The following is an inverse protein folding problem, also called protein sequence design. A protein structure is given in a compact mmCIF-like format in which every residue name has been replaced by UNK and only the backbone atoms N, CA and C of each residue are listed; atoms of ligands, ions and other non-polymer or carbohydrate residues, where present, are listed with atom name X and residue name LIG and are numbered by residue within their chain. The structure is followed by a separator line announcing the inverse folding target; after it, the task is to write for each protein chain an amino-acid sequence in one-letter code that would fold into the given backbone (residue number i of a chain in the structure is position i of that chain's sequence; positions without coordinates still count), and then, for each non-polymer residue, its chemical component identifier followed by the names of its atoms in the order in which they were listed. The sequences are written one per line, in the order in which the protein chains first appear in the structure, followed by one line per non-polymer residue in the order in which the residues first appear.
data_IF_213275503730
#
_entry.id   IF_213275503730
#
_cell.length_a   1.000
_cell.length_b   1.000
_cell.length_c   1.000
_cell.angle_alpha   90.00
_cell.angle_beta   90.00
_cell.angle_gamma   90.00
#
_symmetry.space_group_name_H-M   'P 1'
#
loop_
_entity.id
_entity.type
_entity.pdbx_description
1 polymer ?
#
# COMPACT_ATOMS: atom_id res chain seq x y z
N UNK A 1 6.79 -20.60 60.67
CA UNK A 1 6.93 -20.27 59.74
C UNK A 1 6.19 -20.98 58.87
N UNK A 2 4.82 -21.00 58.31
CA UNK A 2 3.68 -22.19 57.39
C UNK A 2 3.19 -21.35 56.83
N UNK A 3 2.88 -21.82 55.83
CA UNK A 3 2.05 -21.02 54.69
C UNK A 3 1.54 -19.79 53.93
N UNK A 4 2.26 -19.53 52.94
CA UNK A 4 1.37 -19.18 51.78
C UNK A 4 1.28 -19.53 50.59
N UNK A 5 0.22 -20.68 50.69
CA UNK A 5 -0.59 -21.29 49.69
C UNK A 5 -1.83 -21.26 49.99
N UNK A 6 -2.31 -20.15 49.27
CA UNK A 6 -3.84 -20.49 49.14
C UNK A 6 -4.74 -18.96 48.26
N UNK A 7 -4.25 -18.59 47.55
CA UNK A 7 -5.50 -18.36 46.41
C UNK A 7 -5.93 -18.25 45.06
N UNK A 8 -5.17 -19.28 44.05
CA UNK A 8 -5.70 -18.83 43.01
C UNK A 8 -6.38 -19.85 42.48
N UNK A 9 -8.06 -19.85 43.44
CA UNK A 9 -8.98 -21.01 43.33
C UNK A 9 -8.96 -21.08 41.79
N UNK A 10 -9.20 -22.32 41.58
CA UNK A 10 -10.05 -22.79 40.10
C UNK A 10 -11.38 -22.28 39.73
N UNK A 11 -11.01 -21.31 38.50
CA UNK A 11 -11.64 -21.56 37.25
C UNK A 11 -11.27 -22.00 36.44
N UNK A 12 -11.86 -22.85 35.38
CA UNK A 12 -11.63 -23.30 34.25
C UNK A 12 -10.55 -22.70 33.23
N UNK A 13 -9.63 -23.76 32.99
CA UNK A 13 -7.76 -23.26 32.69
C UNK A 13 -8.33 -23.00 30.95
N UNK A 14 -8.63 -21.77 30.52
CA UNK A 14 -8.35 -21.32 29.33
C UNK A 14 -7.67 -20.23 29.99
N UNK A 15 -6.63 -20.01 29.43
CA UNK A 15 -5.65 -19.14 29.53
C UNK A 15 -6.32 -17.78 28.66
N UNK A 16 -6.30 -16.36 29.21
CA UNK A 16 -7.04 -15.48 28.81
C UNK A 16 -5.97 -14.70 27.54
N UNK A 17 -5.64 -15.27 26.55
CA UNK A 17 -4.72 -14.75 25.43
C UNK A 17 -4.62 -13.15 25.28
N UNK A 18 -5.32 -12.76 26.03
CA UNK A 18 -5.58 -10.83 25.72
C UNK A 18 -5.31 -10.72 27.27
N UNK A 19 -5.41 -11.13 28.20
CA UNK A 19 -4.63 -10.72 29.24
C UNK A 19 -3.07 -10.98 29.64
N UNK A 20 -3.05 -12.12 29.02
CA UNK A 20 -1.36 -12.80 29.33
C UNK A 20 -1.11 -11.21 28.04
N UNK A 21 -1.13 -11.65 26.92
CA UNK A 21 -0.37 -10.27 26.19
C UNK A 21 -0.21 -9.29 26.79
N UNK A 22 -1.33 -9.04 27.51
CA UNK A 22 -1.34 -7.42 28.75
C UNK A 22 -0.03 -7.24 29.61
N UNK A 23 -0.02 -8.23 30.28
CA UNK A 23 1.11 -8.90 31.00
C UNK A 23 2.40 -9.12 30.55
N UNK A 24 2.25 -9.49 29.43
CA UNK A 24 3.39 -9.92 28.96
C UNK A 24 4.05 -9.00 28.02
N UNK A 25 4.20 -7.93 27.80
CA UNK A 25 4.26 -6.98 26.26
C UNK A 25 5.50 -7.47 25.51
N UNK A 26 6.85 -7.33 26.23
CA UNK A 26 8.05 -7.33 26.05
C UNK A 26 8.07 -8.72 25.49
N UNK A 27 7.63 -10.35 26.14
CA UNK A 27 7.62 -11.24 25.40
C UNK A 27 6.81 -11.51 24.07
N UNK A 28 5.92 -10.46 24.01
CA UNK A 28 4.74 -11.25 23.16
C UNK A 28 5.47 -9.85 21.87
N UNK A 29 6.05 -8.87 22.56
CA UNK A 29 6.79 -8.02 20.96
C UNK A 29 8.10 -8.10 20.09
N UNK A 30 8.59 -8.69 21.50
CA UNK A 30 10.41 -9.58 21.02
C UNK A 30 9.34 -10.61 19.59
N UNK A 31 8.81 -11.41 19.84
CA UNK A 31 7.88 -12.37 19.61
C UNK A 31 7.31 -11.98 17.40
N UNK A 32 6.13 -10.97 17.74
CA UNK A 32 5.89 -10.03 17.24
C UNK A 32 6.73 -9.47 15.90
N UNK A 33 8.00 -8.77 16.88
CA UNK A 33 9.05 -8.11 15.76
C UNK A 33 9.36 -9.37 14.89
N UNK A 34 9.89 -10.51 15.54
CA UNK A 34 10.50 -11.25 14.83
C UNK A 34 9.60 -12.37 13.90
N UNK A 35 7.93 -12.11 13.62
CA UNK A 35 7.23 -12.94 13.04
C UNK A 35 7.30 -11.75 11.61
N UNK A 36 7.70 -10.54 12.17
CA UNK A 36 7.68 -9.38 10.91
C UNK A 36 8.67 -9.33 10.09
N UNK A 37 9.98 -9.58 10.80
CA UNK A 37 10.97 -9.99 9.64
C UNK A 37 11.36 -11.34 9.21
N UNK A 38 10.69 -12.58 9.26
CA UNK A 38 10.51 -13.96 8.92
C UNK A 38 10.34 -13.63 7.73
N UNK A 39 11.18 -14.29 6.78
CA UNK A 39 11.00 -14.71 5.33
C UNK A 39 9.70 -15.79 5.76
N UNK A 40 9.08 -15.71 4.33
CA UNK A 40 7.88 -16.27 3.91
C UNK A 40 7.80 -17.79 4.69
N UNK A 41 9.21 -18.23 3.95
CA UNK A 41 9.52 -19.74 4.47
C UNK A 41 9.33 -19.94 6.10
N UNK A 42 9.78 -19.14 6.63
CA UNK A 42 9.80 -19.27 8.37
C UNK A 42 7.96 -18.95 9.35
N UNK A 43 7.43 -18.00 8.24
CA UNK A 43 5.85 -17.89 8.60
C UNK A 43 5.53 -19.65 7.71
N UNK A 44 5.72 -19.78 6.72
CA UNK A 44 5.37 -21.18 6.60
C UNK A 44 5.93 -22.30 6.93
N UNK A 45 6.71 -22.43 7.48
CA UNK A 45 7.10 -23.02 8.51
C UNK A 45 6.39 -23.92 9.62
N UNK A 46 6.04 -22.66 10.24
CA UNK A 46 4.51 -22.82 10.97
C UNK A 46 3.45 -23.21 10.85
N UNK A 47 2.95 -22.74 9.40
CA UNK A 47 2.28 -23.39 8.41
C UNK A 47 2.59 -24.92 7.46
N UNK A 48 3.69 -25.44 7.66
CA UNK A 48 4.52 -26.57 7.61
C UNK A 48 4.26 -27.72 8.43
N UNK A 49 5.00 -27.09 9.87
CA UNK A 49 3.98 -27.63 11.01
C UNK A 49 2.64 -28.65 10.69
N UNK A 50 1.57 -27.39 10.01
CA UNK A 50 0.73 -28.73 9.74
C UNK A 50 0.44 -29.37 8.94
N UNK A 51 1.76 -29.48 7.48
CA UNK A 51 1.92 -30.49 6.58
C UNK A 51 3.00 -31.18 7.01
N UNK A 52 3.35 -30.96 8.28
CA UNK A 52 4.30 -32.36 8.89
C UNK A 52 3.52 -33.43 10.04
N UNK A 53 2.12 -32.35 10.50
CA UNK A 53 1.31 -32.92 11.15
C UNK A 53 0.25 -33.73 11.04
N UNK A 54 -0.03 -33.61 9.52
CA UNK A 54 -0.88 -34.33 9.01
C UNK A 54 -0.56 -34.61 7.52
N UNK A 55 -0.56 -36.06 7.11
CA UNK A 55 0.17 -35.98 5.85
C UNK A 55 -0.99 -36.06 4.98
N UNK A 56 -2.67 -36.31 5.42
CA UNK A 56 -3.82 -36.46 4.87
C UNK A 56 -4.12 -35.11 4.08
N UNK A 57 -4.04 -33.65 5.47
CA UNK A 57 -3.83 -32.54 5.05
C UNK A 57 -2.94 -31.92 3.26
N UNK A 58 -1.73 -32.90 3.38
CA UNK A 58 -0.75 -32.22 2.65
C UNK A 58 -1.57 -32.77 0.77
N UNK A 59 -1.81 -34.07 0.66
CA UNK A 59 -2.44 -35.32 0.38
C UNK A 59 -3.76 -34.85 -0.73
N UNK A 60 -4.32 -33.63 0.63
CA UNK A 60 -6.05 -33.53 -0.26
C UNK A 60 -5.48 -31.99 -0.78
N UNK A 61 -4.68 -31.15 0.04
CA UNK A 61 -4.37 -30.08 -0.80
C UNK A 61 -3.62 -29.92 -2.10
N UNK A 62 -2.76 -31.00 -2.59
CA UNK A 62 -2.60 -31.21 -3.67
C UNK A 62 -3.37 -31.69 -4.29
N UNK A 63 -4.31 -32.70 -4.30
CA UNK A 63 -5.63 -33.26 -4.63
C UNK A 63 -6.07 -31.92 -5.45
N UNK A 64 -6.24 -30.83 -4.29
CA UNK A 64 -7.01 -29.73 -4.69
C UNK A 64 -7.02 -28.76 -5.87
N UNK A 65 -5.53 -28.66 -5.75
CA UNK A 65 -4.88 -27.80 -6.25
C UNK A 65 -4.56 -28.26 -8.47
N UNK A 66 -4.68 -29.73 -7.91
CA UNK A 66 -4.79 -30.77 -9.53
C UNK A 66 -5.72 -30.24 -10.10
N UNK A 67 -7.13 -30.67 -9.36
CA UNK A 67 -8.28 -30.39 -9.90
C UNK A 67 -9.09 -28.80 -9.63
N UNK A 68 -8.31 -27.98 -9.47
CA UNK A 68 -8.70 -26.39 -9.39
C UNK A 68 -9.99 -26.45 -8.51
N UNK A 69 -10.45 -27.19 -7.23
CA UNK A 69 -11.17 -27.01 -6.87
C UNK A 69 -11.05 -27.00 -5.02
N UNK A 70 -10.20 -26.10 -4.93
CA UNK A 70 -9.56 -25.67 -3.74
C UNK A 70 -10.87 -25.40 -2.75
N UNK A 71 -11.18 -25.99 -1.63
CA UNK A 71 -12.22 -26.07 -0.60
C UNK A 71 -11.55 -26.40 0.47
N UNK A 72 -11.94 -24.48 1.30
CA UNK A 72 -11.36 -24.38 3.04
C UNK A 72 -11.33 -25.00 3.70
N UNK A 73 -13.43 -25.13 3.67
CA UNK A 73 -13.63 -25.56 4.75
C UNK A 73 -13.24 -27.00 5.03
N UNK A 74 -13.34 -27.92 4.04
CA UNK A 74 -12.69 -28.89 4.30
C UNK A 74 -11.19 -29.64 4.80
N UNK A 75 -10.60 -28.21 4.26
CA UNK A 75 -8.85 -28.23 4.62
C UNK A 75 -8.71 -27.86 5.98
N UNK A 76 -9.93 -27.14 7.05
CA UNK A 76 -10.26 -26.91 8.16
C UNK A 76 -10.29 -28.12 8.37
N UNK A 77 -11.71 -28.76 8.27
CA UNK A 77 -11.94 -29.66 8.77
C UNK A 77 -11.08 -30.93 9.27
N UNK A 78 -10.43 -31.09 8.34
CA UNK A 78 -9.21 -32.21 8.25
C UNK A 78 -8.22 -31.67 9.43
N UNK A 79 -7.46 -30.72 9.25
CA UNK A 79 -7.02 -29.78 10.82
C UNK A 79 -7.54 -29.88 11.90
N UNK A 80 -8.67 -29.61 11.99
CA UNK A 80 -9.79 -29.93 12.71
C UNK A 80 -10.02 -31.57 13.43
N UNK A 81 -9.52 -31.86 12.67
CA UNK A 81 -9.76 -33.25 12.95
C UNK A 81 -8.31 -34.41 13.84
N UNK A 82 -7.69 -33.34 12.91
CA UNK A 82 -5.70 -33.90 13.15
C UNK A 82 -5.31 -33.32 14.95
N UNK A 83 -4.18 -33.76 14.69
CA UNK A 83 -3.54 -34.01 16.26
C UNK A 83 -2.57 -32.55 15.98
N UNK A 84 -3.38 -31.75 14.94
CA UNK A 84 -2.57 -30.59 14.97
C UNK A 84 -2.64 -29.69 16.07
N UNK A 85 -4.00 -29.19 16.30
CA UNK A 85 -3.77 -28.31 17.52
C UNK A 85 -3.77 -28.79 18.95
N UNK A 86 -3.47 -30.01 19.37
CA UNK A 86 -2.88 -30.61 20.50
C UNK A 86 -1.02 -30.76 20.36
N UNK A 87 -0.24 -30.65 19.33
CA UNK A 87 0.80 -30.14 18.88
C UNK A 87 1.27 -29.06 19.13
N UNK A 88 0.60 -28.33 18.69
CA UNK A 88 0.74 -26.44 18.21
C UNK A 88 0.71 -26.11 19.74
N UNK A 89 -0.57 -26.15 20.72
CA UNK A 89 -1.11 -25.68 21.84
C UNK A 89 -1.17 -26.38 22.68
N UNK A 90 -0.91 -27.83 22.84
CA UNK A 90 -1.37 -28.38 24.42
C UNK A 90 -0.01 -28.76 25.09
N UNK A 91 0.17 -29.08 26.23
CA UNK A 91 1.25 -28.70 27.26
C UNK A 91 2.56 -29.96 26.34
N UNK A 92 3.43 -28.82 26.78
CA UNK A 92 4.70 -29.53 25.93
C UNK A 92 5.77 -29.66 26.95
N UNK A 93 6.89 -30.78 26.83
CA UNK A 93 7.43 -31.36 27.45
C UNK A 93 8.51 -30.18 28.64
N UNK A 94 8.95 -30.70 29.57
CA UNK A 94 9.65 -29.83 30.06
C UNK A 94 11.43 -29.40 29.29
N UNK A 95 11.60 -28.08 29.16
CA UNK A 95 12.64 -27.66 28.37
C UNK A 95 12.45 -27.18 27.01
N UNK A 96 11.31 -28.01 26.12
CA UNK A 96 11.41 -27.45 24.95
C UNK A 96 11.31 -26.01 24.64
N UNK A 97 11.96 -26.08 23.93
CA UNK A 97 12.14 -24.35 22.52
C UNK A 97 10.37 -23.91 22.19
N UNK A 98 9.86 -24.91 22.44
CA UNK A 98 8.46 -24.62 21.78
C UNK A 98 8.00 -23.69 22.39
N UNK A 99 7.98 -24.32 24.15
CA UNK A 99 6.91 -23.79 24.89
C UNK A 99 7.24 -22.16 25.45
N UNK A 100 8.01 -22.07 25.32
CA UNK A 100 8.12 -20.17 25.06
C UNK A 100 7.70 -19.35 24.04
N UNK A 101 7.09 -20.09 22.66
CA UNK A 101 6.84 -19.81 22.08
C UNK A 101 5.02 -19.96 21.43
N UNK A 102 4.38 -21.09 22.21
CA UNK A 102 3.53 -21.13 22.13
C UNK A 102 2.23 -20.44 22.76
N UNK A 103 2.28 -19.39 24.10
CA UNK A 103 1.83 -18.47 23.98
C UNK A 103 1.74 -17.12 23.37
N UNK A 104 3.10 -16.54 23.11
CA UNK A 104 3.25 -15.46 22.27
C UNK A 104 2.33 -15.72 20.64
N UNK A 105 2.58 -16.92 20.36
CA UNK A 105 1.95 -17.14 18.73
C UNK A 105 0.76 -17.42 18.79
N UNK A 106 0.20 -18.02 19.65
CA UNK A 106 -1.43 -17.86 20.47
C UNK A 106 -2.14 -16.77 20.23
N UNK A 107 -1.45 -15.84 20.98
CA UNK A 107 -1.84 -14.42 21.13
C UNK A 107 -1.74 -13.82 19.37
N UNK A 108 -0.24 -13.54 18.87
CA UNK A 108 -0.10 -13.54 17.80
C UNK A 108 -1.06 -13.74 16.72
N UNK A 109 -1.64 -14.79 16.46
CA UNK A 109 -2.92 -15.64 15.82
C UNK A 109 -3.86 -15.15 16.18
N UNK A 110 -4.48 -14.52 17.44
CA UNK A 110 -5.68 -14.28 17.70
C UNK A 110 -6.00 -12.59 17.62
N UNK A 111 -4.88 -12.16 17.74
CA UNK A 111 -4.80 -10.59 17.92
C UNK A 111 -3.53 -9.62 17.41
N UNK A 112 -2.51 -10.62 17.11
CA UNK A 112 -1.54 -9.80 16.39
C UNK A 112 -1.44 -10.07 15.17
N UNK A 113 -0.93 -9.19 14.19
CA UNK A 113 -0.39 -9.08 12.84
C UNK A 113 -0.74 -10.58 11.66
N UNK A 114 -1.52 -11.36 12.37
CA UNK A 114 -1.15 -12.97 11.44
C UNK A 114 -1.90 -12.43 10.41
N UNK A 115 -2.92 -12.24 10.49
CA UNK A 115 -4.00 -11.88 8.85
C UNK A 115 -3.47 -11.01 8.13
N UNK A 116 -2.57 -9.87 8.57
CA UNK A 116 -1.99 -8.99 7.51
C UNK A 116 -1.13 -9.28 6.98
N UNK A 117 -0.30 -10.48 7.72
CA UNK A 117 1.51 -10.86 7.25
C UNK A 117 0.95 -12.15 6.58
N UNK A 118 -0.48 -13.03 6.69
CA UNK A 118 -0.55 -13.91 5.10
C UNK A 118 -1.45 -13.35 4.42
N UNK A 119 -2.22 -12.13 4.10
CA UNK A 119 -1.99 -11.41 3.25
C UNK A 119 -1.00 -11.14 2.35
N UNK A 120 -0.09 -10.01 2.87
CA UNK A 120 1.24 -9.62 2.38
C UNK A 120 2.12 -11.10 2.19
N UNK A 121 2.21 -12.44 2.36
CA UNK A 121 2.78 -13.75 1.65
C UNK A 121 2.02 -14.15 0.77
N UNK A 122 1.04 -14.25 0.74
CA UNK A 122 0.06 -14.77 -0.69
C UNK A 122 0.43 -13.87 -1.36
N UNK A 123 0.41 -12.12 -1.36
CA UNK A 123 0.57 -11.68 -2.35
C UNK A 123 2.19 -11.96 -3.19
N UNK A 124 2.84 -11.66 -2.37
CA UNK A 124 4.69 -12.05 -2.57
C UNK A 124 4.23 -13.28 -3.59
N UNK A 125 4.08 -14.38 -2.77
CA UNK A 125 4.09 -15.38 -3.49
C UNK A 125 3.04 -15.65 -5.07
N UNK A 126 2.21 -15.00 -5.19
CA UNK A 126 1.72 -14.29 -6.64
C UNK A 126 2.44 -13.76 -7.70
N UNK A 127 3.00 -12.66 -6.74
CA UNK A 127 4.00 -11.84 -7.79
C UNK A 127 5.62 -12.34 -8.45
N UNK A 128 5.93 -13.37 -7.52
CA UNK A 128 7.19 -14.00 -8.04
C UNK A 128 6.85 -15.74 -8.67
N UNK A 129 5.80 -15.99 -8.94
CA UNK A 129 5.45 -17.06 -9.62
C UNK A 129 4.65 -16.74 -11.42
N UNK A 130 5.48 -17.14 -12.46
CA UNK A 130 4.86 -17.06 -13.59
C UNK A 130 3.97 -18.08 -13.80
N UNK A 131 3.05 -18.80 -12.96
CA UNK A 131 1.68 -19.52 -13.62
C UNK A 131 0.73 -19.00 -13.19
N UNK A 132 -0.26 -18.32 -14.26
CA UNK A 132 -1.58 -17.61 -13.98
C UNK A 132 -2.46 -18.41 -13.13
N UNK A 133 -2.61 -20.00 -13.44
CA UNK A 133 -3.71 -20.77 -12.89
C UNK A 133 -3.24 -20.65 -11.62
N UNK A 134 -1.84 -20.62 -10.87
CA UNK A 134 -1.41 -20.69 -9.52
C UNK A 134 -1.67 -19.48 -8.57
N UNK A 135 -1.53 -18.14 -9.62
CA UNK A 135 -1.84 -16.98 -9.09
C UNK A 135 -3.10 -16.85 -9.20
N UNK A 136 -4.30 -17.91 -9.81
CA UNK A 136 -5.58 -17.64 -9.89
C UNK A 136 -6.05 -18.29 -8.44
N UNK A 137 -5.23 -19.44 -8.06
CA UNK A 137 -5.85 -20.31 -6.89
C UNK A 137 -5.31 -18.95 -5.39
N UNK A 138 -4.21 -18.92 -5.62
CA UNK A 138 -3.87 -17.60 -4.51
C UNK A 138 -4.63 -16.56 -4.21
N UNK A 139 -5.38 -15.82 -5.55
CA UNK A 139 -6.45 -15.14 -5.59
C UNK A 139 -7.87 -15.51 -4.72
N UNK A 140 -8.21 -16.86 -4.95
CA UNK A 140 -9.01 -17.50 -4.32
C UNK A 140 -8.90 -17.94 -3.55
N UNK A 141 -8.02 -18.43 -2.83
CA UNK A 141 -7.25 -18.51 -1.25
C UNK A 141 -7.32 -17.18 -0.78
N UNK A 142 -6.99 -16.10 -0.90
CA UNK A 142 -7.20 -14.97 -0.61
C UNK A 142 -8.33 -14.50 -0.27
N UNK A 143 -9.98 -14.91 -1.29
CA UNK A 143 -10.97 -14.37 -1.04
C UNK A 143 -11.72 -14.86 0.36
N UNK A 144 -11.73 -16.11 0.46
CA UNK A 144 -11.98 -17.25 1.24
C UNK A 144 -11.76 -16.57 2.89
N UNK A 145 -10.29 -16.78 2.63
CA UNK A 145 -9.40 -16.39 4.08
C UNK A 145 -10.11 -15.11 4.55
N UNK A 146 -9.48 -13.92 3.57
CA UNK A 146 -10.64 -12.35 4.27
C UNK A 146 -11.83 -12.39 4.45
N UNK A 147 -13.18 -13.36 4.02
CA UNK A 147 -14.18 -13.60 3.93
C UNK A 147 -14.58 -14.05 5.39
N UNK A 148 -13.57 -15.12 6.15
CA UNK A 148 -13.40 -15.59 6.95
C UNK A 148 -12.99 -15.01 7.91
N UNK A 149 -11.89 -14.30 7.89
CA UNK A 149 -11.52 -13.08 9.38
C UNK A 149 -12.74 -12.43 9.38
N UNK A 150 -13.44 -11.86 8.53
CA UNK A 150 -14.75 -11.00 8.64
C UNK A 150 -15.90 -11.64 9.31
N UNK A 151 -16.43 -13.22 8.70
CA UNK A 151 -17.73 -13.49 9.92
C UNK A 151 -17.56 -13.75 11.22
N UNK A 152 -15.77 -14.34 11.39
CA UNK A 152 -15.44 -14.82 12.74
C UNK A 152 -15.11 -13.72 13.40
N UNK A 153 -15.05 -12.66 13.06
CA UNK A 153 -14.92 -11.06 13.50
C UNK A 153 -13.79 -11.15 13.99
N UNK A 154 -12.34 -11.77 13.34
CA UNK A 154 -11.33 -11.67 13.90
C UNK A 154 -10.77 -10.21 13.42
N UNK A 155 -11.44 -9.77 12.10
CA UNK A 155 -10.85 -8.78 11.26
C UNK A 155 -12.34 -8.09 10.91
N UNK A 156 -12.45 -6.66 10.87
CA UNK A 156 -13.57 -5.59 10.23
C UNK A 156 -13.08 -5.17 9.00
N UNK A 157 -14.07 -5.17 7.73
CA UNK A 157 -13.62 -4.64 6.79
C UNK A 157 -13.29 -3.79 6.51
N UNK A 158 -13.43 -2.83 7.18
CA UNK A 158 -12.62 -1.34 7.81
C UNK A 158 -11.27 -1.38 8.31
N UNK A 159 -11.13 -2.43 9.13
CA UNK A 159 -9.85 -2.36 9.14
C UNK A 159 -8.43 -3.25 8.41
N UNK A 160 -9.31 -4.22 7.37
CA UNK A 160 -8.60 -4.40 6.73
C UNK A 160 -8.21 -3.58 5.74
N UNK A 161 -9.11 -2.58 5.18
CA UNK A 161 -9.30 -1.56 3.95
C UNK A 161 -7.89 -0.49 4.88
N UNK A 162 -8.22 -0.17 6.11
CA UNK A 162 -7.62 0.78 6.38
C UNK A 162 -5.97 0.26 6.76
N UNK A 163 -5.39 -1.19 6.51
CA UNK A 163 -4.48 -1.59 6.68
C UNK A 163 -3.87 -1.74 4.90
N UNK A 164 -4.89 -2.27 3.95
CA UNK A 164 -4.00 -2.08 2.49
C UNK A 164 -3.82 -0.85 2.10
N UNK A 165 -4.90 0.55 2.86
CA UNK A 165 -4.06 1.99 2.23
C UNK A 165 -3.35 2.26 2.91
N UNK A 166 -2.73 1.86 4.03
CA UNK A 166 -1.55 2.22 5.17
C UNK A 166 -0.40 1.73 3.76
N UNK A 167 -0.64 0.32 3.73
CA UNK A 167 0.41 -0.18 2.78
C UNK A 167 0.92 0.26 1.41
N UNK A 168 -0.39 0.62 0.73
CA UNK A 168 -0.54 1.19 -0.69
C UNK A 168 0.35 2.67 -0.35
N UNK A 169 0.52 3.30 1.03
CA UNK A 169 0.71 4.51 1.45
C UNK A 169 2.07 4.53 1.62
N UNK A 170 2.50 3.44 2.36
CA UNK A 170 4.37 3.28 2.85
C UNK A 170 5.07 3.15 1.35
N UNK A 171 4.40 1.94 0.71
CA UNK A 171 4.74 1.69 -0.98
C UNK A 171 4.93 2.96 -1.87
N UNK A 172 4.00 3.59 -2.09
CA UNK A 172 4.20 5.24 -2.86
C UNK A 172 5.17 6.10 -2.22
N UNK A 173 5.36 6.29 -0.94
CA UNK A 173 5.69 7.34 0.11
C UNK A 173 4.95 8.29 0.01
N UNK A 174 3.64 8.06 0.68
CA UNK A 174 2.59 8.91 0.72
C UNK A 174 2.25 8.61 2.00
N UNK A 175 2.85 7.95 3.34
CA UNK A 175 3.07 7.69 4.42
C UNK A 175 2.25 8.69 5.52
N UNK A 176 3.06 10.15 5.40
CA UNK A 176 2.05 11.25 6.39
C UNK A 176 0.99 11.40 5.64
N UNK A 177 0.64 11.75 4.22
CA UNK A 177 -0.48 12.24 3.59
C UNK A 177 -1.79 11.29 4.57
N UNK A 178 -1.25 9.86 4.43
CA UNK A 178 -2.36 9.01 4.79
C UNK A 178 -2.83 8.68 6.17
N UNK A 179 -1.47 9.57 7.08
CA UNK A 179 -1.72 9.79 8.38
C UNK A 179 -2.27 10.71 8.64
N UNK A 180 -2.14 12.14 7.96
CA UNK A 180 -3.15 13.12 7.99
C UNK A 180 -4.97 12.98 7.50
N UNK A 181 -4.71 12.27 6.85
CA UNK A 181 -6.79 11.81 6.38
C UNK A 181 -7.38 11.17 7.43
N UNK A 182 -6.78 10.96 8.97
CA UNK A 182 -7.60 10.51 9.87
C UNK A 182 -7.36 11.72 10.87
N UNK A 183 -6.83 12.12 10.80
CA UNK A 183 -6.76 13.48 11.68
C UNK A 183 -7.94 14.64 11.78
N UNK A 184 -9.38 14.32 12.11
CA UNK A 184 -10.30 15.18 12.37
C UNK A 184 -9.84 16.48 12.63
N UNK A 185 -10.57 17.48 11.32
CA UNK A 185 -9.95 18.65 11.78
C UNK A 185 -10.83 19.77 12.69
N UNK A 186 -11.07 18.66 13.73
CA UNK A 186 -12.67 19.52 14.89
C UNK A 186 -11.60 19.76 15.93
N UNK A 187 -10.61 20.68 16.03
CA UNK A 187 -10.20 21.86 17.19
C UNK A 187 -10.03 22.95 16.80
N UNK A 188 -10.52 23.84 17.01
CA UNK A 188 -10.62 25.67 16.66
C UNK A 188 -9.07 26.24 16.77
N UNK A 189 -8.51 26.72 15.95
CA UNK A 189 -7.68 27.65 15.63
C UNK A 189 -7.57 28.66 14.97
N UNK A 190 -7.94 29.85 15.54
CA UNK A 190 -8.12 31.42 14.89
C UNK A 190 -8.01 31.01 13.43
N UNK A 191 -9.19 31.27 12.54
CA UNK A 191 -9.23 32.51 11.69
C UNK A 191 -7.85 33.03 10.80
N UNK A 192 -7.47 32.53 9.63
CA UNK A 192 -7.28 33.61 8.51
C UNK A 192 -7.63 33.34 7.61
N UNK A 193 -9.00 34.54 7.24
CA UNK A 193 -9.88 34.44 6.10
C UNK A 193 -8.63 34.53 4.99
N UNK A 194 -8.65 33.57 3.81
CA UNK A 194 -8.76 34.79 2.60
C UNK A 194 -9.97 33.92 1.68
N UNK A 195 -10.71 34.69 1.27
CA UNK A 195 -11.66 34.46 0.13
C UNK A 195 -10.59 35.26 -0.73
N UNK A 196 -10.73 34.07 -1.84
CA UNK A 196 -10.40 34.85 -3.20
C UNK A 196 -10.94 33.89 -4.75
N UNK A 197 -12.31 34.38 -5.13
CA UNK A 197 -12.45 33.60 -6.31
C UNK A 197 -11.25 32.82 -7.31
N UNK A 198 -11.30 31.69 -7.35
CA UNK A 198 -10.24 31.40 -7.54
C UNK A 198 -11.25 31.31 -9.27
N UNK A 199 -10.97 31.84 -10.22
CA UNK A 199 -11.10 31.67 -11.42
C UNK A 199 -10.12 30.38 -12.04
N UNK A 200 -11.27 29.39 -12.44
CA UNK A 200 -11.50 28.06 -13.27
C UNK A 200 -10.80 27.78 -14.46
N UNK A 201 -10.55 29.11 -15.41
CA UNK A 201 -9.94 29.15 -16.97
C UNK A 201 -8.47 29.29 -16.86
N UNK A 202 -8.09 28.74 -17.99
CA UNK A 202 -6.49 28.75 -18.06
C UNK A 202 -5.96 29.62 -18.67
N UNK A 203 -7.01 30.37 -19.24
CA UNK A 203 -6.95 32.21 -19.66
C UNK A 203 -6.18 32.53 -18.63
N UNK A 204 -6.59 32.73 -17.40
CA UNK A 204 -6.61 33.33 -16.27
C UNK A 204 -5.38 32.91 -15.53
N UNK A 205 -5.03 31.82 -15.60
CA UNK A 205 -3.70 31.08 -14.82
C UNK A 205 -2.30 31.43 -16.20
N UNK A 206 -2.57 31.84 -17.35
CA UNK A 206 -1.02 32.17 -18.23
C UNK A 206 -1.42 34.13 -17.80
N UNK A 207 0.22 34.13 -17.37
CA UNK A 207 0.33 35.36 -17.32
C UNK A 207 0.48 36.33 -18.39
N UNK A 208 0.27 35.88 -19.78
CA UNK A 208 -0.34 36.30 -20.87
C UNK A 208 -1.54 36.92 -21.11
N UNK A 209 -2.50 35.95 -20.43
CA UNK A 209 -3.17 35.56 -21.03
C UNK A 209 -4.06 35.55 -22.64
N UNK A 210 -3.02 34.20 -22.81
CA UNK A 210 -2.79 34.57 -24.79
C UNK A 210 -4.39 33.54 -25.10
N UNK A 211 -5.51 34.11 -25.58
CA UNK A 211 -6.06 33.17 -25.78
C UNK A 211 -5.97 31.94 -27.35
N UNK A 212 -4.77 32.39 -27.91
CA UNK A 212 -4.15 31.25 -29.10
C UNK A 212 -2.95 30.78 -28.12
N UNK A 213 -2.87 30.51 -27.29
CA UNK A 213 -1.71 29.72 -26.90
C UNK A 213 -2.60 28.63 -25.85
N UNK A 214 -3.16 28.87 -25.65
CA UNK A 214 -4.51 28.23 -24.78
C UNK A 214 -5.22 27.34 -25.95
N UNK A 215 -5.34 27.64 -27.02
CA UNK A 215 -5.45 26.75 -28.43
C UNK A 215 -4.88 26.04 -28.66
N UNK A 216 -3.47 26.31 -28.57
CA UNK A 216 -2.46 25.52 -28.91
C UNK A 216 -1.95 24.32 -28.18
N UNK A 217 -2.04 24.75 -26.62
CA UNK A 217 -1.75 23.77 -25.78
C UNK A 217 -3.28 22.60 -26.06
N UNK A 218 -4.30 22.84 -26.18
CA UNK A 218 -5.92 21.86 -26.91
C UNK A 218 -5.26 21.15 -27.83
N UNK A 219 -4.93 21.67 -28.70
CA UNK A 219 -4.23 20.99 -30.29
C UNK A 219 -3.36 19.80 -30.05
N UNK A 220 -2.25 20.87 -29.18
CA UNK A 220 -1.26 19.45 -28.66
C UNK A 220 -1.80 18.43 -27.56
N UNK A 221 -2.63 18.54 -26.65
CA UNK A 221 -2.85 17.44 -25.97
C UNK A 221 -3.68 16.81 -26.41
N UNK A 222 -4.67 16.88 -27.71
CA UNK A 222 -5.18 16.06 -28.60
C UNK A 222 -4.30 14.87 -28.98
N UNK A 223 -2.88 15.18 -29.13
CA UNK A 223 -2.23 13.88 -29.71
C UNK A 223 -1.02 13.33 -28.40
N UNK A 224 -1.09 14.19 -27.42
CA UNK A 224 -0.08 14.21 -26.08
C UNK A 224 -0.62 13.33 -24.69
N UNK A 225 -1.14 12.37 -24.37
CA UNK A 225 -1.79 12.22 -23.71
C UNK A 225 -1.34 11.53 -22.89
N UNK A 226 0.08 11.63 -22.49
CA UNK A 226 0.98 10.23 -21.42
C UNK A 226 1.06 11.90 -20.04
N UNK A 227 1.41 11.43 -18.90
CA UNK A 227 1.24 12.07 -17.93
C UNK A 227 3.19 12.51 -17.67
N UNK A 228 3.68 11.99 -18.53
CA UNK A 228 5.50 12.86 -18.47
C UNK A 228 5.12 13.99 -19.65
N UNK A 229 4.31 14.27 -20.51
CA UNK A 229 4.00 14.49 -22.12
C UNK A 229 3.15 15.95 -20.98
N UNK A 230 2.74 15.52 -20.36
CA UNK A 230 1.88 17.04 -19.32
C UNK A 230 2.80 17.81 -18.31
N UNK A 231 3.66 16.69 -18.04
CA UNK A 231 4.84 17.39 -17.25
C UNK A 231 5.58 18.06 -17.66
N UNK A 232 6.13 17.94 -19.06
CA UNK A 232 6.73 18.79 -19.22
C UNK A 232 6.06 20.29 -20.34
N UNK A 233 5.27 20.20 -20.48
CA UNK A 233 4.32 21.33 -20.90
C UNK A 233 4.06 21.74 -19.44
N UNK A 234 3.94 21.70 -18.38
CA UNK A 234 4.10 22.22 -17.01
C UNK A 234 5.41 22.63 -16.84
N UNK A 235 6.51 22.02 -17.34
CA UNK A 235 7.60 22.57 -16.76
C UNK A 235 8.30 23.73 -17.72
N UNK A 236 7.50 23.36 -19.37
CA UNK A 236 7.27 24.81 -20.12
C UNK A 236 7.06 25.61 -20.16
N UNK A 237 5.86 25.60 -19.18
CA UNK A 237 4.88 27.03 -18.92
C UNK A 237 5.65 27.67 -17.77
N UNK A 238 6.80 26.83 -17.07
CA UNK A 238 7.12 27.73 -15.56
C UNK A 238 8.30 28.35 -15.92
N UNK A 239 8.99 27.64 -17.01
CA UNK A 239 10.49 28.11 -17.59
C UNK A 239 10.00 29.20 -18.67
N UNK A 240 8.87 29.36 -19.18
CA UNK A 240 8.81 30.65 -20.15
C UNK A 240 8.18 31.93 -19.32
N UNK A 241 7.75 31.21 -17.97
CA UNK A 241 7.30 32.63 -17.44
C UNK A 241 5.92 32.38 -17.31
N UNK A 242 5.38 31.68 -18.53
CA UNK A 242 3.87 31.97 -18.33
C UNK A 242 2.81 31.40 -16.91
N UNK A 243 3.71 30.13 -16.75
CA UNK A 243 3.19 30.24 -15.37
C UNK A 243 3.68 30.32 -13.72
N UNK A 244 3.38 30.59 -13.34
CA UNK A 244 4.02 31.12 -12.09
C UNK A 244 4.56 29.70 -11.28
N UNK A 245 6.33 29.42 -11.02
CA UNK A 245 6.43 28.69 -10.62
C UNK A 245 5.85 27.83 -8.78
N UNK A 246 5.39 28.57 -8.54
CA UNK A 246 4.62 28.42 -6.74
C UNK A 246 3.12 27.87 -7.50
N UNK A 247 2.62 27.72 -8.48
CA UNK A 247 1.39 26.92 -8.76
C UNK A 247 1.70 25.91 -8.70
N UNK A 248 0.57 25.08 -7.65
CA UNK A 248 0.53 24.09 -7.65
C UNK A 248 0.68 22.97 -8.95
N UNK A 249 1.14 21.59 -9.21
CA UNK A 249 0.91 20.65 -9.99
C UNK A 249 -0.65 20.50 -10.51
N UNK A 250 -1.52 20.36 -9.25
CA UNK A 250 -2.59 19.78 -8.73
C UNK A 250 -3.10 20.77 -9.47
N UNK A 251 -3.25 22.10 -8.70
CA UNK A 251 -4.06 22.87 -9.68
C UNK A 251 -4.07 23.36 -11.19
N UNK A 252 -2.65 23.32 -12.14
CA UNK A 252 -3.01 23.64 -12.93
C UNK A 252 -3.70 22.20 -13.63
N UNK A 253 -2.98 20.82 -13.36
CA UNK A 253 -4.23 19.53 -13.93
C UNK A 253 -5.63 19.81 -13.84
N UNK A 254 -6.23 20.61 -12.78
CA UNK A 254 -7.81 20.58 -12.53
C UNK A 254 -8.03 21.65 -13.25
N UNK A 255 -7.47 22.81 -13.62
CA UNK A 255 -7.70 23.64 -14.60
C UNK A 255 -7.63 23.16 -15.81
N UNK A 256 -6.23 22.72 -16.43
CA UNK A 256 -5.99 21.80 -17.64
C UNK A 256 -7.64 20.92 -17.98
N UNK A 257 -7.85 19.91 -17.45
CA UNK A 257 -8.93 19.51 -17.26
C UNK A 257 -10.37 19.86 -17.38
N UNK A 258 -10.34 20.70 -16.70
CA UNK A 258 -11.73 21.80 -16.83
C UNK A 258 -11.92 22.65 -18.06
N UNK A 259 -10.65 22.89 -18.58
CA UNK A 259 -10.60 23.65 -20.01
C UNK A 259 -10.99 22.49 -20.97
N UNK A 260 -10.42 21.25 -21.15
CA UNK A 260 -10.69 20.26 -21.93
C UNK A 260 -11.26 19.58 -21.61
N UNK A 261 -12.54 18.80 -20.89
CA UNK A 261 -12.85 17.80 -20.79
C UNK A 261 -12.89 16.65 -21.97
N UNK A 262 -13.32 16.82 -23.06
CA UNK A 262 -13.26 16.15 -24.32
C UNK A 262 -11.64 15.46 -24.13
N UNK A 263 -10.54 15.61 -23.71
CA UNK A 263 -9.54 15.38 -23.97
C UNK A 263 -9.17 14.59 -22.43
N UNK A 264 -9.15 12.86 -22.68
CA UNK A 264 -9.02 12.08 -21.01
C UNK A 264 -7.62 12.23 -21.12
N UNK A 265 -7.51 13.33 -20.19
CA UNK A 265 -6.20 13.78 -19.72
C UNK A 265 -5.78 12.64 -18.41
N UNK A 266 -4.65 12.59 -18.07
CA UNK A 266 -3.96 11.83 -17.47
C UNK A 266 -3.85 11.81 -15.95
N UNK A 267 -3.85 11.17 -14.93
CA UNK A 267 -4.60 11.60 -13.91
C UNK A 267 -3.26 12.16 -13.07
N UNK A 268 -3.84 13.54 -12.33
CA UNK A 268 -3.01 14.37 -11.01
C UNK A 268 -1.93 13.24 -10.66
N UNK A 269 -2.19 12.62 -10.26
CA UNK A 269 -0.77 12.05 -9.56
C UNK A 269 0.19 11.73 -10.49
N UNK A 270 -0.25 10.95 -11.72
CA UNK A 270 0.86 10.51 -12.75
C UNK A 270 1.24 11.80 -13.48
N UNK A 271 0.99 12.94 -13.77
CA UNK A 271 1.48 13.81 -13.84
C UNK A 271 2.43 14.95 -12.80
N UNK A 272 1.89 14.79 -11.39
CA UNK A 272 3.09 15.61 -10.26
C UNK A 272 4.03 14.58 -10.15
N UNK A 273 4.18 13.10 -10.57
CA UNK A 273 5.15 12.10 -10.23
C UNK A 273 6.28 12.46 -11.01
N UNK A 274 5.74 12.73 -12.61
CA UNK A 274 6.71 12.82 -13.85
C UNK A 274 7.61 14.77 -13.60
N UNK A 275 6.45 15.36 -13.12
CA UNK A 275 7.12 16.82 -12.88
C UNK A 275 7.73 16.76 -11.57
N UNK A 276 8.19 15.75 -10.81
CA UNK A 276 9.09 15.57 -9.54
C UNK A 276 10.57 14.98 -10.24
N UNK A 277 10.01 13.87 -11.11
CA UNK A 277 11.37 13.07 -11.22
C UNK A 277 11.75 13.88 -12.71
N UNK A 278 10.72 15.06 -13.23
CA UNK A 278 12.20 16.07 -14.11
C UNK A 278 12.53 17.24 -13.07
N UNK A 279 12.21 17.16 -11.58
CA UNK A 279 12.86 18.42 -10.98
C UNK A 279 14.11 17.37 -10.19
N UNK A 280 14.07 16.10 -10.32
CA UNK A 280 15.04 15.42 -9.59
C UNK A 280 16.56 15.36 -9.98
N UNK A 281 17.67 15.11 -9.47
CA UNK A 281 18.81 15.19 -10.12
C UNK A 281 18.72 13.81 -10.62
N UNK A 282 19.62 13.58 -11.85
CA UNK A 282 19.91 12.79 -12.25
C UNK A 282 20.71 11.37 -11.68
N UNK A 283 20.52 10.35 -11.46
CA UNK A 283 21.86 9.16 -10.69
C UNK A 283 22.64 8.92 -11.63
N UNK A 284 23.40 9.78 -12.82
CA UNK A 284 24.59 9.31 -13.67
C UNK A 284 25.11 10.78 -13.97
N UNK A 285 24.59 12.12 -13.55
CA UNK A 285 25.32 13.07 -14.10
C UNK A 285 24.52 14.38 -12.86
N UNK A 286 25.40 15.41 -11.93
CA UNK A 286 25.26 16.55 -11.64
C UNK A 286 24.41 17.44 -11.95
N UNK A 287 23.39 16.79 -12.89
CA UNK A 287 22.29 17.99 -13.73
C UNK A 287 20.84 17.64 -13.31
N UNK A 288 20.01 18.00 -13.50
CA UNK A 288 18.65 17.91 -13.37
C UNK A 288 17.73 17.03 -14.30
N UNK A 289 17.13 15.96 -14.38
CA UNK A 289 16.56 14.84 -15.42
C UNK A 289 15.74 15.66 -16.41
N UNK A 290 15.24 16.94 -15.99
CA UNK A 290 14.74 18.00 -17.12
C UNK A 290 16.14 18.19 -18.53
N UNK A 291 17.30 18.41 -17.58
CA UNK A 291 18.54 18.94 -18.61
C UNK A 291 18.86 17.96 -18.92
N UNK A 292 18.56 16.37 -18.77
CA UNK A 292 18.80 15.36 -20.05
C UNK A 292 18.52 15.31 -21.52
N UNK A 293 19.07 15.15 -22.32
CA UNK A 293 18.49 15.53 -24.03
C UNK A 293 17.69 15.13 -24.54
N UNK A 294 17.43 14.14 -23.90
CA UNK A 294 15.38 13.62 -24.13
C UNK A 294 14.24 14.42 -23.82
N UNK A 295 14.58 14.98 -22.61
CA UNK A 295 13.50 15.81 -21.68
C UNK A 295 13.96 17.17 -22.14
N UNK A 296 14.52 17.71 -22.59
CA UNK A 296 15.04 19.19 -22.88
C UNK A 296 14.36 19.36 -24.06
N UNK A 297 15.09 18.46 -24.89
CA UNK A 297 14.74 18.34 -26.22
C UNK A 297 12.84 18.68 -26.66
N UNK A 298 12.23 17.96 -25.81
CA UNK A 298 10.63 17.76 -25.86
C UNK A 298 10.14 18.69 -24.86
N UNK A 299 10.79 19.68 -23.73
CA UNK A 299 10.52 21.12 -23.44
C UNK A 299 10.94 22.23 -24.60
N UNK A 300 11.69 21.67 -24.87
CA UNK A 300 12.24 22.76 -26.17
C UNK A 300 11.46 23.47 -27.34
N UNK A 301 11.08 21.92 -27.69
CA UNK A 301 10.26 21.47 -28.75
C UNK A 301 8.76 22.51 -28.10
N UNK A 302 8.51 22.02 -26.84
CA UNK A 302 6.66 22.93 -26.85
C UNK A 302 7.63 24.30 -26.77
N UNK A 303 8.16 24.55 -26.31
CA UNK A 303 8.16 26.09 -26.42
C UNK A 303 8.37 27.06 -27.65
N UNK A 304 9.10 25.56 -28.52
CA UNK A 304 9.10 26.40 -29.83
C UNK A 304 7.92 26.48 -30.96
N UNK A 305 7.03 25.37 -30.71
CA UNK A 305 6.04 25.03 -31.45
C UNK A 305 4.91 25.46 -30.60
N UNK A 306 4.55 25.26 -29.35
CA UNK A 306 3.04 25.66 -28.61
C UNK A 306 3.33 27.22 -28.28
N UNK A 307 4.47 27.49 -27.72
CA UNK A 307 4.70 28.75 -27.08
C UNK A 307 5.14 30.10 -28.15
N UNK A 308 6.18 29.52 -29.31
CA UNK A 308 6.42 30.31 -29.95
C UNK A 308 7.65 31.02 -29.43
N UNK A 309 8.45 30.74 -28.75
CA UNK A 309 9.42 31.54 -27.85
C UNK A 309 10.56 30.62 -28.44
N UNK A 310 11.22 31.78 -29.04
CA UNK A 310 12.63 31.43 -29.82
C UNK A 310 13.73 30.82 -28.83
N UNK A 311 14.36 29.20 -28.84
CA UNK A 311 15.60 28.96 -27.93
C UNK A 311 16.65 29.69 -28.17
N UNK A 312 16.72 30.29 -29.04
CA UNK A 312 18.51 31.32 -29.04
C UNK A 312 17.87 32.61 -28.52
N UNK A 313 17.83 33.12 -27.56
CA UNK A 313 17.68 34.20 -26.91
C UNK A 313 19.39 34.37 -26.08
N UNK A 314 20.53 34.03 -26.55
CA UNK A 314 21.61 34.70 -25.58
C UNK A 314 21.27 36.02 -25.96
N UNK A 315 21.39 37.07 -24.51
CA UNK A 315 20.93 38.29 -24.13
C UNK A 315 20.30 39.22 -25.48
#
# INVERSE_FOLDING_TARGET
MKNQQDNLGSQDGKIDLKMWMEEHPQEYGEFAAAMGEADSLEVFLLGAAAFLSSPEFQKRLENMIDLDNLDLDELLKILQESDFAEKIFGEQAEGSEWAKYRLPFAAWLKYGRSSEMMIDNIEEAAESIDNKQYQWQLAKFMKTFLAREVEDKRRSRKDLKEYLDYRMSVDNGNLADWALEGIDESKPTAKITENAELSHDLLSLLASHGSEIVKRIGKWIETHIRGVDIAHLYVALVESGELDPSTPVKRFVEILSATFPECKIVGERQVQKSVNTLQDLSPNRKRFIKDEPEHRFAIDSIKTDVLRIDPDGVD
#
